data_IF_652541423739
#
_entry.id   IF_652541423739
#
_cell.length_a   1.000
_cell.length_b   1.000
_cell.length_c   1.000
_cell.angle_alpha   90.00
_cell.angle_beta   90.00
_cell.angle_gamma   90.00
#
_symmetry.space_group_name_H-M   'P 1'
#
loop_
_entity.id
_entity.type
_entity.pdbx_description
1 polymer ?
#
# COMPACT_ATOMS: atom_id res chain seq x y z
N UNK A 1 -36.65 -62.85 -7.25
CA UNK A 1 -36.63 -61.84 -6.34
C UNK A 1 -35.34 -61.02 -6.11
N UNK A 2 -35.58 -60.02 -7.01
CA UNK A 2 -33.13 -59.41 -7.72
C UNK A 2 -33.41 -58.22 -6.71
N UNK A 3 -32.95 -57.54 -6.00
CA UNK A 3 -31.99 -56.74 -5.10
C UNK A 3 -31.36 -55.88 -5.95
N UNK A 4 -31.87 -54.71 -6.24
CA UNK A 4 -30.71 -53.66 -6.95
C UNK A 4 -30.14 -53.06 -6.14
N UNK A 5 -28.88 -53.17 -5.66
CA UNK A 5 -27.65 -52.07 -5.27
C UNK A 5 -27.77 -51.06 -6.14
N UNK A 6 -28.19 -49.88 -6.09
CA UNK A 6 -28.13 -48.67 -6.36
C UNK A 6 -26.63 -47.84 -5.65
N UNK A 7 -25.19 -47.71 -5.92
CA UNK A 7 -24.41 -47.44 -5.30
C UNK A 7 -24.37 -45.54 -5.70
N UNK A 8 -24.77 -44.92 -5.14
CA UNK A 8 -24.80 -43.27 -4.80
C UNK A 8 -23.37 -42.94 -4.86
N UNK A 9 -22.85 -42.63 -6.04
CA UNK A 9 -21.61 -42.08 -5.94
C UNK A 9 -21.45 -40.70 -5.88
N UNK A 10 -21.33 -40.15 -4.32
CA UNK A 10 -21.05 -38.85 -4.12
C UNK A 10 -19.76 -38.38 -4.51
N UNK A 11 -19.99 -37.39 -5.74
CA UNK A 11 -18.48 -36.53 -6.15
C UNK A 11 -18.36 -35.43 -5.19
N UNK A 12 -17.57 -35.56 -4.31
CA UNK A 12 -17.49 -34.88 -3.46
C UNK A 12 -16.28 -33.92 -4.65
N UNK A 13 -16.59 -32.66 -4.96
CA UNK A 13 -16.56 -31.54 -5.63
C UNK A 13 -15.77 -30.98 -4.59
N UNK A 14 -14.21 -30.90 -4.57
CA UNK A 14 -13.17 -30.03 -3.75
C UNK A 14 -13.32 -29.01 -4.70
N UNK A 15 -13.87 -27.96 -4.28
CA UNK A 15 -13.89 -26.69 -4.38
C UNK A 15 -12.82 -26.29 -3.76
N UNK A 16 -11.60 -26.04 -4.37
CA UNK A 16 -10.18 -25.44 -3.57
C UNK A 16 -10.80 -24.12 -4.19
N UNK A 17 -11.25 -23.51 -3.14
CA UNK A 17 -11.60 -22.04 -3.01
C UNK A 17 -9.62 -21.28 -3.04
N UNK A 18 -9.77 -20.92 -4.62
CA UNK A 18 -8.23 -20.26 -4.76
C UNK A 18 -8.83 -18.94 -4.12
N UNK A 19 -7.59 -18.54 -2.95
CA UNK A 19 -7.71 -17.72 -2.05
C UNK A 19 -7.43 -16.58 -3.20
N UNK A 20 -8.33 -15.23 -3.38
CA UNK A 20 -7.35 -13.90 -4.13
C UNK A 20 -6.08 -13.64 -3.29
N UNK A 21 -4.84 -13.74 -4.03
CA UNK A 21 -3.95 -13.52 -3.03
C UNK A 21 -4.04 -11.35 -3.09
N UNK A 22 -4.41 -11.38 -1.85
CA UNK A 22 -3.97 -9.94 -1.48
C UNK A 22 -2.82 -9.29 -2.33
N UNK A 23 -2.78 -8.13 -2.72
CA UNK A 23 -1.73 -7.42 -3.02
C UNK A 23 -1.27 -6.78 -1.65
N UNK A 24 -0.20 -6.35 -1.61
CA UNK A 24 1.13 -5.65 -0.73
C UNK A 24 0.35 -6.40 0.53
N UNK A 25 0.56 -7.78 0.86
CA UNK A 25 0.36 -9.07 2.00
C UNK A 25 1.62 -9.41 2.08
N UNK A 26 2.29 -9.65 3.64
CA UNK A 26 3.38 -10.32 4.21
C UNK A 26 2.28 -12.03 4.72
N UNK A 27 3.11 -13.36 3.92
CA UNK A 27 2.29 -14.51 4.73
C UNK A 27 3.08 -15.23 5.23
N UNK A 28 4.41 -15.13 5.26
CA UNK A 28 4.96 -15.47 6.56
C UNK A 28 5.62 -14.62 7.78
N UNK A 29 5.55 -15.24 8.98
CA UNK A 29 5.65 -14.26 9.88
C UNK A 29 6.91 -14.01 10.41
N UNK A 30 7.74 -14.31 9.79
CA UNK A 30 9.26 -14.74 9.97
C UNK A 30 9.75 -13.46 9.48
N UNK A 31 8.79 -12.53 8.27
CA UNK A 31 9.30 -11.52 6.88
C UNK A 31 8.71 -10.33 8.24
N UNK A 32 9.78 -9.32 7.66
CA UNK A 32 9.70 -8.52 8.54
C UNK A 32 10.19 -7.18 7.18
N UNK A 33 10.02 -5.96 7.29
CA UNK A 33 10.26 -5.18 6.95
C UNK A 33 10.30 -4.89 5.33
N UNK A 34 9.25 -5.28 4.68
CA UNK A 34 9.26 -5.16 3.35
C UNK A 34 9.17 -4.02 2.44
N UNK A 35 9.93 -3.84 1.90
CA UNK A 35 10.19 -2.32 1.18
C UNK A 35 10.38 -2.90 -0.72
N UNK A 36 9.43 -1.74 -0.96
CA UNK A 36 9.88 -1.86 -2.32
C UNK A 36 9.49 -0.47 -3.34
N UNK A 37 10.52 0.23 -3.82
CA UNK A 37 11.00 1.80 -4.16
C UNK A 37 11.50 2.12 -5.05
N UNK A 38 11.49 3.08 -5.84
CA UNK A 38 11.80 3.20 -6.99
C UNK A 38 13.40 4.12 -6.81
N UNK A 39 14.21 3.63 -7.61
CA UNK A 39 15.88 4.39 -7.98
C UNK A 39 16.54 4.67 -5.99
N UNK A 40 16.61 3.82 -5.31
CA UNK A 40 17.07 4.40 -3.90
C UNK A 40 16.34 5.08 -2.93
N UNK A 41 15.39 5.68 -3.43
CA UNK A 41 14.24 6.57 -2.67
C UNK A 41 13.56 5.52 -2.12
N UNK A 42 13.71 5.12 -0.78
CA UNK A 42 12.68 4.61 0.13
C UNK A 42 10.91 4.99 -0.10
N UNK A 43 10.78 6.18 -0.58
CA UNK A 43 9.02 6.82 -0.27
C UNK A 43 8.46 7.25 -1.48
N UNK A 44 9.81 6.47 -2.35
CA UNK A 44 9.36 6.75 -4.21
C UNK A 44 8.42 4.88 -4.36
N UNK A 45 6.93 5.96 -4.71
CA UNK A 45 5.97 4.84 -5.20
C UNK A 45 6.82 4.04 -6.29
N UNK A 46 6.41 2.64 -5.70
CA UNK A 46 7.18 1.82 -7.24
C UNK A 46 6.58 1.81 -9.00
N UNK A 47 6.62 2.33 -9.12
CA UNK A 47 6.01 2.69 -11.09
C UNK A 47 7.45 2.30 -11.51
N UNK A 48 7.44 1.98 -12.73
CA UNK A 48 8.83 1.94 -14.32
C UNK A 48 7.96 2.59 -15.39
N UNK A 49 8.79 3.27 -15.95
CA UNK A 49 8.63 3.38 -17.05
C UNK A 49 8.79 2.19 -18.19
N UNK A 50 7.83 1.60 -18.87
CA UNK A 50 7.93 0.61 -19.54
C UNK A 50 9.44 1.10 -20.64
N UNK A 51 10.34 0.02 -20.76
CA UNK A 51 11.62 0.37 -21.86
C UNK A 51 12.47 1.33 -21.35
N UNK A 52 12.06 2.37 -19.92
CA UNK A 52 12.76 3.18 -18.94
C UNK A 52 14.25 2.38 -18.43
N UNK A 53 15.29 3.03 -18.04
CA UNK A 53 16.15 2.74 -17.05
C UNK A 53 15.69 2.65 -15.80
N UNK A 54 14.76 2.67 -14.90
CA UNK A 54 14.43 2.95 -14.20
C UNK A 54 15.00 1.76 -13.08
N UNK A 55 14.46 1.27 -12.03
CA UNK A 55 15.28 0.22 -10.94
C UNK A 55 14.26 0.65 -10.11
N UNK A 56 13.56 -0.93 -9.42
CA UNK A 56 13.30 -0.82 -8.07
C UNK A 56 13.94 -1.92 -6.94
N UNK A 57 14.30 -1.16 -6.50
CA UNK A 57 14.52 -1.92 -4.41
C UNK A 57 14.36 -2.45 -4.46
N UNK A 58 14.28 -3.63 -4.13
CA UNK A 58 13.46 -4.82 -2.86
C UNK A 58 14.49 -5.13 -1.91
N UNK A 59 14.00 -4.80 -0.52
CA UNK A 59 14.33 -4.90 0.81
C UNK A 59 13.79 -5.85 1.72
N UNK A 60 14.14 -6.64 2.09
CA UNK A 60 13.67 -7.26 3.48
C UNK A 60 14.01 -8.03 4.51
N UNK A 61 13.62 -8.13 6.16
CA UNK A 61 14.34 -9.22 6.78
C UNK A 61 13.54 -10.50 6.46
N UNK A 62 14.18 -11.61 7.08
CA UNK A 62 13.86 -12.77 7.72
C UNK A 62 14.65 -12.83 8.70
N UNK A 63 14.03 -13.51 9.96
CA UNK A 63 13.97 -13.08 11.35
C UNK A 63 13.93 -14.26 11.79
N UNK A 64 14.42 -15.82 11.35
CA UNK A 64 14.64 -16.64 11.55
C UNK A 64 16.41 -16.77 11.58
N UNK A 65 16.80 -15.45 10.62
CA UNK A 65 18.26 -15.54 10.83
C UNK A 65 18.98 -16.35 10.37
N UNK A 66 18.94 -16.92 9.42
CA UNK A 66 19.51 -18.30 8.66
C UNK A 66 19.41 -18.06 6.66
N UNK A 67 19.83 -18.01 6.01
CA UNK A 67 20.01 -18.30 4.50
C UNK A 67 18.97 -19.10 4.24
N UNK A 68 18.09 -18.83 3.13
CA UNK A 68 16.96 -19.65 2.97
C UNK A 68 17.06 -19.16 1.08
N UNK A 69 16.42 -19.66 0.57
CA UNK A 69 16.57 -19.69 -1.03
C UNK A 69 15.16 -18.33 -1.43
N UNK A 70 15.06 -17.16 -1.31
CA UNK A 70 14.03 -16.57 -2.52
C UNK A 70 14.03 -16.81 -3.83
N UNK A 71 12.55 -16.70 -3.79
CA UNK A 71 12.65 -17.07 -5.85
C UNK A 71 11.59 -15.33 -5.79
N UNK A 72 11.51 -15.07 -7.08
CA UNK A 72 10.57 -13.96 -7.65
C UNK A 72 10.05 -14.11 -9.00
N UNK A 73 8.96 -13.78 -8.98
CA UNK A 73 8.10 -13.72 -9.95
C UNK A 73 7.39 -12.31 -10.68
N UNK A 74 6.82 -12.06 -11.75
CA UNK A 74 5.65 -11.12 -11.92
C UNK A 74 4.50 -11.85 -12.09
N UNK A 75 3.73 -10.93 -11.77
CA UNK A 75 2.36 -11.60 -12.75
C UNK A 75 1.30 -9.92 -12.89
N UNK A 76 1.41 -10.54 -13.88
CA UNK A 76 0.31 -9.18 -14.68
C UNK A 76 -0.96 -9.43 -14.24
N UNK A 77 -1.97 -7.96 -13.77
CA UNK A 77 -3.06 -7.81 -13.24
C UNK A 77 -3.59 -6.94 -14.04
N UNK A 78 -5.21 -6.86 -14.28
CA UNK A 78 -6.09 -5.75 -14.30
C UNK A 78 -5.76 -4.65 -13.77
N UNK A 79 -6.50 -3.68 -14.13
CA UNK A 79 -6.86 -2.18 -13.27
C UNK A 79 -7.08 -2.24 -12.02
N UNK A 80 -8.00 -3.72 -12.21
CA UNK A 80 -8.43 -3.75 -10.31
C UNK A 80 -7.70 -4.81 -9.50
N UNK A 81 -6.48 -4.74 -9.63
CA UNK A 81 -5.52 -6.21 -9.90
C UNK A 81 -6.21 -7.72 -9.83
N UNK A 82 -7.20 -7.93 -10.69
CA UNK A 82 -7.44 -9.47 -10.67
C UNK A 82 -6.25 -9.91 -11.84
N UNK A 83 -5.83 -11.06 -11.21
CA UNK A 83 -4.90 -11.80 -12.33
C UNK A 83 -5.01 -11.86 -13.81
N UNK A 84 -4.70 -11.67 -14.65
CA UNK A 84 -4.80 -11.94 -15.96
C UNK A 84 -4.22 -13.21 -16.49
N UNK A 85 -5.24 -14.12 -17.11
CA UNK A 85 -4.94 -15.38 -17.57
C UNK A 85 -4.39 -15.41 -18.83
N UNK A 86 -3.16 -14.83 -18.85
CA UNK A 86 -1.93 -15.06 -20.14
C UNK A 86 -0.70 -15.95 -19.88
N UNK A 87 -0.08 -16.24 -20.49
CA UNK A 87 1.15 -16.91 -20.20
C UNK A 87 2.49 -15.54 -19.71
N UNK A 88 3.04 -16.12 -18.64
CA UNK A 88 4.39 -15.07 -18.53
C UNK A 88 5.11 -15.13 -19.92
N UNK A 89 5.10 -15.34 -20.65
CA UNK A 89 6.25 -15.23 -21.82
C UNK A 89 5.54 -13.73 -22.92
N UNK A 90 4.20 -13.66 -22.42
CA UNK A 90 3.58 -13.24 -23.04
C UNK A 90 3.70 -11.33 -22.31
N UNK A 91 4.52 -10.92 -21.45
CA UNK A 91 4.74 -10.38 -20.97
C UNK A 91 5.89 -9.83 -20.00
N UNK A 92 7.13 -11.36 -19.69
CA UNK A 92 8.16 -11.20 -19.70
C UNK A 92 8.91 -11.71 -20.44
N UNK A 93 10.16 -10.88 -20.69
CA UNK A 93 11.27 -11.50 -21.66
C UNK A 93 12.55 -12.27 -20.75
N UNK A 94 12.91 -13.29 -21.02
CA UNK A 94 13.72 -14.26 -20.22
C UNK A 94 13.65 -14.65 -19.06
N UNK A 95 13.61 -15.28 -17.95
CA UNK A 95 13.01 -15.80 -16.87
C UNK A 95 12.09 -15.34 -16.26
N UNK A 96 10.93 -16.27 -16.30
CA UNK A 96 10.00 -15.60 -15.33
C UNK A 96 9.86 -15.49 -13.76
N UNK A 97 11.05 -16.52 -13.44
CA UNK A 97 11.15 -16.62 -11.82
C UNK A 97 12.70 -16.84 -11.84
N UNK A 98 13.22 -15.89 -10.93
CA UNK A 98 14.95 -15.41 -10.08
C UNK A 98 14.88 -15.48 -9.28
N UNK A 99 15.63 -16.18 -8.36
CA UNK A 99 16.50 -16.23 -7.49
C UNK A 99 17.43 -15.15 -6.55
N UNK A 100 16.97 -14.92 -5.32
CA UNK A 100 17.26 -13.61 -4.94
C UNK A 100 18.76 -13.65 -3.72
N UNK A 101 19.54 -13.26 -4.50
CA UNK A 101 21.04 -13.71 -4.13
C UNK A 101 21.78 -12.81 -3.24
N UNK A 102 21.40 -11.70 -3.40
CA UNK A 102 21.87 -10.75 -2.26
C UNK A 102 21.47 -10.84 -0.82
N UNK A 103 22.41 -11.05 0.29
CA UNK A 103 21.92 -11.58 1.67
C UNK A 103 23.07 -10.90 2.30
N UNK A 104 22.28 -10.63 3.29
CA UNK A 104 23.58 -9.77 4.43
C UNK A 104 22.89 -10.59 5.70
N UNK A 105 23.92 -11.29 6.87
CA UNK A 105 23.14 -11.25 8.28
C UNK A 105 23.10 -10.06 9.34
N UNK A 106 22.36 -9.65 9.60
CA UNK A 106 22.31 -8.35 10.97
C UNK A 106 23.70 -8.56 11.58
N UNK A 107 24.32 -7.66 12.30
CA UNK A 107 25.36 -7.12 12.52
C UNK A 107 25.05 -6.48 14.02
N UNK A 108 25.30 -6.25 15.11
CA UNK A 108 25.06 -5.62 16.28
C UNK A 108 24.00 -5.53 16.72
N UNK A 109 23.06 -6.17 16.34
CA UNK A 109 21.55 -5.85 16.71
C UNK A 109 20.94 -7.31 17.25
N UNK A 110 20.55 -6.88 18.44
CA UNK A 110 19.65 -7.69 18.96
C UNK A 110 19.06 -8.55 18.46
N UNK A 111 17.83 -8.24 18.18
CA UNK A 111 17.33 -8.90 17.37
C UNK A 111 17.89 -9.47 15.69
N UNK A 112 17.93 -10.91 15.78
CA UNK A 112 19.22 -11.51 14.71
C UNK A 112 17.79 -11.53 13.67
N UNK A 113 18.53 -11.35 12.41
CA UNK A 113 18.04 -11.60 10.58
C UNK A 113 18.86 -11.31 9.84
N UNK A 114 18.24 -12.21 8.47
CA UNK A 114 18.74 -11.84 7.41
C UNK A 114 18.28 -11.15 6.37
N UNK A 115 18.91 -10.18 6.01
CA UNK A 115 18.57 -8.98 5.55
C UNK A 115 18.78 -9.20 3.93
N UNK A 116 17.68 -9.66 2.72
CA UNK A 116 18.05 -10.09 1.42
C UNK A 116 17.53 -8.63 1.11
N UNK A 117 18.20 -8.36 -0.54
CA UNK A 117 18.22 -7.52 -1.91
C UNK A 117 17.95 -7.76 -2.56
N UNK A 118 17.36 -7.20 -3.64
CA UNK A 118 17.52 -7.19 -4.84
C UNK A 118 16.81 -6.18 -5.91
N UNK A 119 17.71 -5.92 -7.37
CA UNK A 119 17.43 -4.95 -8.10
C UNK A 119 16.68 -5.65 -9.40
N UNK A 120 15.44 -4.79 -9.33
CA UNK A 120 14.59 -5.03 -10.59
C UNK A 120 14.27 -4.00 -11.42
N UNK A 121 13.73 -4.65 -12.40
CA UNK A 121 13.82 -5.82 -13.21
C UNK A 121 15.43 -6.00 -13.53
N UNK A 122 16.02 -7.64 -12.99
CA UNK A 122 17.43 -7.85 -13.71
C UNK A 122 17.25 -7.85 -14.95
N UNK A 123 18.38 -7.70 -15.51
CA UNK A 123 18.89 -8.16 -17.65
C UNK A 123 18.16 -9.63 -17.84
N UNK A 124 18.20 -10.15 -17.03
CA UNK A 124 17.92 -11.41 -17.56
C UNK A 124 16.52 -11.85 -17.29
N UNK A 125 15.45 -11.00 -17.10
CA UNK A 125 13.76 -10.91 -16.59
C UNK A 125 13.06 -9.74 -16.70
N UNK A 126 13.16 -8.98 -18.02
CA UNK A 126 12.66 -8.11 -18.48
C UNK A 126 10.44 -7.86 -18.74
N UNK A 127 10.19 -6.91 -18.13
CA UNK A 127 9.05 -6.69 -18.47
C UNK A 127 8.73 -5.81 -19.51
N UNK A 128 7.99 -6.71 -20.52
CA UNK A 128 7.44 -6.03 -21.79
C UNK A 128 6.27 -5.33 -22.02
N UNK A 129 5.37 -5.22 -21.06
CA UNK A 129 3.98 -4.49 -21.22
C UNK A 129 4.06 -3.61 -20.50
N UNK A 130 3.18 -2.68 -20.69
CA UNK A 130 2.25 -1.91 -19.16
C UNK A 130 1.50 -2.53 -18.55
N UNK A 131 1.16 -2.08 -17.28
CA UNK A 131 0.27 -2.52 -16.73
C UNK A 131 0.51 -3.00 -15.18
N UNK A 132 -0.28 -2.91 -14.12
CA UNK A 132 -0.41 -3.88 -12.86
C UNK A 132 0.30 -5.00 -12.73
N UNK A 133 1.35 -5.12 -11.62
CA UNK A 133 2.27 -6.33 -11.64
C UNK A 133 1.83 -6.55 -10.20
N UNK A 134 1.88 -7.75 -10.00
CA UNK A 134 1.82 -7.85 -8.62
C UNK A 134 3.19 -8.68 -8.77
N UNK A 135 4.27 -8.68 -7.67
CA UNK A 135 5.50 -8.85 -7.15
C UNK A 135 4.68 -10.06 -6.32
N UNK A 136 5.78 -11.02 -6.48
CA UNK A 136 5.41 -12.27 -5.49
C UNK A 136 6.68 -12.83 -4.83
N UNK A 137 7.34 -13.10 -4.29
CA UNK A 137 8.57 -13.52 -3.50
C UNK A 137 8.13 -14.84 -2.64
N UNK A 138 8.67 -16.00 -3.09
CA UNK A 138 8.31 -17.36 -2.61
C UNK A 138 9.62 -18.08 -2.04
N UNK A 139 9.63 -19.30 -1.43
CA UNK A 139 10.79 -20.13 -1.58
C UNK A 139 10.65 -21.37 -2.19
N UNK A 140 12.26 -21.61 -2.16
CA UNK A 140 12.48 -22.62 -2.81
C UNK A 140 12.44 -23.43 -4.61
N UNK A 141 11.80 -22.23 -4.78
CA UNK A 141 11.44 -21.65 -6.50
C UNK A 141 10.21 -22.92 -6.30
N UNK A 142 9.18 -22.84 -5.20
CA UNK A 142 8.05 -23.12 -5.15
C UNK A 142 6.74 -21.93 -5.09
N UNK A 143 5.98 -21.28 -5.86
CA UNK A 143 4.85 -20.39 -5.71
C UNK A 143 3.88 -21.11 -4.65
N UNK A 144 3.67 -21.88 -4.52
CA UNK A 144 2.80 -22.37 -3.28
C UNK A 144 3.28 -22.08 -1.71
N UNK A 145 4.65 -21.84 -2.21
CA UNK A 145 5.56 -21.04 -0.80
C UNK A 145 5.73 -19.30 -0.71
N UNK A 146 4.53 -18.97 -1.13
CA UNK A 146 4.29 -17.33 -0.68
C UNK A 146 4.93 -16.52 0.13
N UNK A 147 5.95 -15.82 0.43
CA UNK A 147 6.29 -15.15 1.62
C UNK A 147 5.68 -13.78 1.58
N UNK A 148 5.84 -13.00 0.37
CA UNK A 148 4.88 -11.61 0.32
C UNK A 148 4.38 -11.37 -1.19
N UNK A 149 4.03 -10.15 -0.51
CA UNK A 149 3.62 -9.46 -2.59
C UNK A 149 3.49 -8.25 -2.30
N UNK A 150 4.11 -7.21 -3.72
CA UNK A 150 4.22 -6.52 -3.91
C UNK A 150 3.45 -5.57 -5.07
N UNK A 151 2.80 -4.42 -4.53
CA UNK A 151 2.45 -3.89 -6.26
C UNK A 151 3.54 -3.30 -6.99
N UNK A 152 3.28 -3.23 -8.31
CA UNK A 152 4.30 -2.69 -8.99
C UNK A 152 3.22 -1.71 -10.21
N UNK A 153 4.00 -0.82 -10.92
CA UNK A 153 3.06 -0.20 -11.67
C UNK A 153 4.38 0.09 -13.05
N UNK A 154 3.75 -0.20 -14.38
CA UNK A 154 4.72 -0.16 -15.43
C UNK A 154 3.74 0.88 -16.36
N UNK A 155 4.24 2.13 -16.23
CA UNK A 155 3.65 2.88 -17.45
C UNK A 155 4.10 2.84 -18.80
N UNK A 156 3.68 3.03 -20.00
CA UNK A 156 3.54 3.51 -21.11
C UNK A 156 3.28 4.62 -21.39
N UNK A 157 3.63 6.16 -21.29
CA UNK A 157 2.99 7.48 -21.24
C UNK A 157 2.44 7.84 -22.75
N UNK A 158 1.59 6.41 -23.53
CA UNK A 158 0.90 7.02 -24.80
C UNK A 158 -0.46 7.86 -24.70
N UNK A 159 -0.73 8.82 -23.38
CA UNK A 159 -2.09 9.44 -22.95
C UNK A 159 -1.05 10.79 -22.12
N UNK A 160 -1.15 12.14 -22.80
CA UNK A 160 -1.20 12.93 -21.60
C UNK A 160 -2.50 13.42 -20.63
N UNK A 161 -2.14 13.64 -19.58
CA UNK A 161 -2.82 13.61 -18.60
C UNK A 161 -2.94 15.51 -17.59
N UNK A 162 -3.42 16.24 -17.39
CA UNK A 162 -3.32 17.49 -16.89
C UNK A 162 -4.19 17.14 -15.47
N UNK A 163 -4.46 17.51 -14.50
CA UNK A 163 -5.30 17.83 -13.28
C UNK A 163 -4.87 18.85 -12.17
N UNK A 164 -6.00 19.11 -11.83
CA UNK A 164 -5.58 19.90 -10.15
C UNK A 164 -6.91 20.07 -9.16
N UNK A 165 -6.74 20.00 -8.11
CA UNK A 165 -7.64 20.12 -7.04
C UNK A 165 -8.45 21.21 -6.73
N UNK A 166 -9.52 21.01 -6.29
CA UNK A 166 -10.22 22.12 -5.81
C UNK A 166 -11.30 21.82 -4.53
N UNK A 167 -11.86 22.76 -3.94
CA UNK A 167 -12.64 22.68 -3.18
C UNK A 167 -14.31 21.61 -3.51
N UNK A 168 -14.63 21.26 -3.25
CA UNK A 168 -15.61 20.32 -3.59
C UNK A 168 -17.73 21.82 -3.77
N UNK A 169 -17.58 21.98 -4.46
CA UNK A 169 -19.35 22.52 -4.60
C UNK A 169 -20.08 22.17 -3.62
N UNK A 170 -20.27 21.20 -3.21
CA UNK A 170 -20.97 21.03 -1.63
C UNK A 170 -20.67 21.54 -0.38
N UNK A 171 -21.49 22.23 0.00
CA UNK A 171 -21.29 22.78 1.35
C UNK A 171 -21.54 21.49 2.42
N UNK A 172 -21.89 20.95 2.44
CA UNK A 172 -21.09 19.38 3.62
C UNK A 172 -20.12 19.01 3.31
N UNK A 173 -19.29 19.55 2.64
CA UNK A 173 -18.37 18.78 2.36
C UNK A 173 -17.38 19.29 1.86
N UNK A 174 -17.26 20.67 1.18
CA UNK A 174 -16.48 21.54 1.11
C UNK A 174 -15.08 21.87 2.15
N UNK A 175 -15.31 21.62 3.27
CA UNK A 175 -14.27 22.53 4.57
C UNK A 175 -13.55 20.91 4.76
N UNK A 176 -14.54 19.71 4.26
CA UNK A 176 -13.47 18.30 4.77
C UNK A 176 -12.71 17.07 3.45
N UNK A 177 -13.06 17.79 2.42
CA UNK A 177 -12.82 16.92 1.04
C UNK A 177 -12.40 17.38 0.07
N UNK A 178 -11.37 17.11 -1.00
CA UNK A 178 -10.70 17.34 -1.80
C UNK A 178 -11.03 16.89 -3.31
N UNK A 179 -11.43 17.56 -4.48
CA UNK A 179 -11.78 17.62 -5.52
C UNK A 179 -10.93 17.48 -6.47
N UNK A 180 -10.89 16.36 -7.39
CA UNK A 180 -9.40 15.97 -8.57
C UNK A 180 -10.75 16.02 -9.65
N UNK A 181 -10.05 17.67 -10.70
CA UNK A 181 -10.53 17.23 -11.59
C UNK A 181 -9.22 17.12 -12.76
N UNK A 182 -9.43 16.43 -14.07
CA UNK A 182 -8.54 16.40 -14.91
C UNK A 182 -8.68 15.87 -16.70
N UNK A 183 -8.01 16.06 -17.54
CA UNK A 183 -8.37 16.34 -18.77
C UNK A 183 -7.19 14.80 -19.16
N UNK A 184 -7.76 13.76 -20.33
CA UNK A 184 -6.82 12.88 -20.82
C UNK A 184 -7.07 13.50 -22.03
N UNK A 185 -5.82 13.58 -22.70
CA UNK A 185 -5.70 13.47 -23.96
C UNK A 185 -5.11 11.91 -24.80
N UNK A 186 -6.03 11.40 -25.28
CA UNK A 186 -5.81 10.21 -26.49
C UNK A 186 -5.50 10.09 -27.52
N UNK A 187 -4.85 11.18 -27.75
CA UNK A 187 -4.93 11.46 -29.26
C UNK A 187 -3.92 9.99 -29.80
N UNK A 188 -2.69 9.75 -29.35
CA UNK A 188 -2.18 8.90 -29.70
C UNK A 188 -2.25 7.30 -29.72
N UNK A 189 -3.67 6.94 -29.15
CA UNK A 189 -4.85 5.77 -29.05
C UNK A 189 -5.66 5.54 -30.09
N UNK A 190 -5.55 4.36 -30.58
CA UNK A 190 -7.18 4.05 -31.71
C UNK A 190 -8.56 3.89 -31.07
N UNK A 191 -9.21 4.51 -30.37
CA UNK A 191 -9.84 4.33 -29.78
C UNK A 191 -10.86 4.37 -30.81
N UNK A 192 -11.69 2.98 -30.36
CA UNK A 192 -13.25 2.76 -31.16
C UNK A 192 -14.34 3.28 -30.19
N UNK A 193 -14.10 2.68 -28.72
CA UNK A 193 -15.50 2.56 -28.16
C UNK A 193 -14.43 3.15 -26.54
N UNK A 194 -14.28 4.58 -26.60
CA UNK A 194 -13.73 5.25 -25.68
C UNK A 194 -14.08 4.35 -23.85
N UNK A 195 -15.44 4.60 -23.56
CA UNK A 195 -16.02 4.18 -22.34
C UNK A 195 -15.79 2.77 -21.92
N UNK A 196 -15.42 1.72 -23.08
CA UNK A 196 -15.22 0.03 -23.13
C UNK A 196 -13.70 0.10 -22.73
N UNK A 197 -12.80 1.01 -23.28
CA UNK A 197 -11.22 1.09 -23.77
C UNK A 197 -10.73 1.72 -22.72
N UNK A 198 -11.10 2.88 -22.25
CA UNK A 198 -10.58 3.84 -21.06
C UNK A 198 -11.02 3.03 -19.90
N UNK A 199 -10.14 3.34 -18.49
CA UNK A 199 -10.27 3.50 -17.31
C UNK A 199 -9.99 4.46 -16.46
N UNK A 200 -9.86 4.68 -15.86
CA UNK A 200 -9.13 5.41 -15.02
C UNK A 200 -9.55 5.29 -13.12
N UNK A 201 -8.04 5.14 -12.93
CA UNK A 201 -7.95 5.08 -10.99
C UNK A 201 -7.30 5.84 -10.62
N UNK A 202 -7.94 6.76 -9.41
CA UNK A 202 -7.27 7.65 -8.59
C UNK A 202 -7.07 7.05 -7.00
N UNK A 203 -5.84 7.54 -6.89
CA UNK A 203 -5.47 7.41 -5.64
C UNK A 203 -4.81 8.27 -4.71
N UNK A 204 -5.29 8.42 -3.74
CA UNK A 204 -4.94 9.34 -2.40
C UNK A 204 -3.95 9.18 -1.90
N UNK A 205 -2.62 9.17 -1.32
CA UNK A 205 -1.34 8.96 -0.85
C UNK A 205 -0.97 7.43 -1.07
N UNK A 206 -1.31 7.15 -2.66
CA UNK A 206 -1.04 5.86 -3.16
C UNK A 206 -1.39 4.86 -2.40
N UNK A 207 -2.54 4.73 -2.02
CA UNK A 207 -3.61 4.00 -1.14
C UNK A 207 -4.55 3.34 -1.91
N UNK A 208 -4.51 2.10 -2.02
CA UNK A 208 -5.78 1.06 -2.95
C UNK A 208 -6.93 1.18 -1.98
N UNK A 209 -6.72 1.08 -0.99
CA UNK A 209 -8.12 0.90 -0.14
C UNK A 209 -9.15 1.96 -0.31
N UNK A 210 -8.85 3.31 -0.81
CA UNK A 210 -9.51 4.40 -0.95
C UNK A 210 -9.68 4.20 -2.34
N UNK A 211 -9.16 3.72 -3.14
CA UNK A 211 -9.20 4.10 -4.67
C UNK A 211 -10.41 4.55 -5.27
N UNK A 212 -10.49 5.58 -6.21
CA UNK A 212 -11.73 5.60 -6.97
C UNK A 212 -11.46 4.91 -8.42
N UNK A 213 -12.66 4.19 -8.70
CA UNK A 213 -12.75 4.02 -10.28
C UNK A 213 -13.53 4.49 -10.88
N UNK A 214 -13.28 5.28 -12.30
CA UNK A 214 -14.11 5.95 -12.62
C UNK A 214 -14.04 5.25 -14.25
N UNK A 215 -15.44 4.99 -15.02
CA UNK A 215 -15.53 4.34 -16.01
C UNK A 215 -15.87 5.02 -17.11
N UNK A 216 -16.13 6.56 -16.85
CA UNK A 216 -16.99 7.55 -18.34
C UNK A 216 -15.84 8.53 -17.32
N UNK A 217 -16.20 9.51 -18.48
CA UNK A 217 -15.75 10.98 -18.48
C UNK A 217 -17.27 11.91 -18.28
N UNK A 218 -17.09 12.77 -18.01
CA UNK A 218 -18.45 13.86 -17.78
C UNK A 218 -18.26 14.29 -18.97
N UNK A 219 -17.87 14.54 -19.83
CA UNK A 219 -17.61 15.77 -21.22
C UNK A 219 -16.08 14.69 -21.95
N UNK A 220 -16.63 14.73 -23.35
CA UNK A 220 -15.70 14.43 -24.46
C UNK A 220 -15.90 15.12 -25.42
N UNK A 221 -14.54 15.20 -26.23
CA UNK A 221 -15.01 16.22 -27.63
C UNK A 221 -13.51 15.26 -28.20
N UNK A 222 -13.79 14.70 -29.40
CA UNK A 222 -12.70 14.28 -30.32
C UNK A 222 -11.70 12.92 -28.93
N UNK A 223 -9.96 13.56 -29.22
CA UNK A 223 -9.66 12.82 -28.21
C UNK A 223 -9.25 13.45 -26.49
N UNK A 224 -10.06 14.50 -26.61
CA UNK A 224 -9.97 15.29 -25.28
C UNK A 224 -11.08 14.55 -24.26
N UNK A 225 -11.10 13.63 -23.32
CA UNK A 225 -11.85 13.54 -21.76
C UNK A 225 -11.95 14.29 -20.65
N UNK A 226 -13.03 14.81 -20.69
CA UNK A 226 -12.82 15.58 -18.95
C UNK A 226 -13.23 14.50 -18.14
N UNK A 227 -12.85 14.89 -16.94
CA UNK A 227 -13.34 14.18 -15.49
C UNK A 227 -13.52 15.02 -14.75
N UNK A 228 -14.72 15.87 -14.47
CA UNK A 228 -15.17 17.18 -14.07
C UNK A 228 -16.23 17.17 -13.40
N UNK A 229 -16.88 15.99 -13.22
CA UNK A 229 -18.27 15.98 -12.33
C UNK A 229 -17.91 16.23 -11.08
N UNK A 230 -19.12 16.85 -10.38
CA UNK A 230 -18.94 17.51 -9.30
C UNK A 230 -19.32 16.51 -7.74
N UNK A 231 -19.86 15.16 -8.36
CA UNK A 231 -19.85 14.03 -7.18
C UNK A 231 -18.51 13.43 -7.34
N UNK A 232 -17.42 13.03 -8.25
CA UNK A 232 -16.46 12.16 -8.18
C UNK A 232 -15.69 12.85 -9.03
N UNK A 233 -14.22 12.87 -9.05
CA UNK A 233 -13.70 12.34 -7.56
C UNK A 233 -13.46 12.88 -6.81
N UNK A 234 -13.76 12.81 -5.38
CA UNK A 234 -13.70 13.50 -4.31
C UNK A 234 -13.37 12.42 -3.34
N UNK A 235 -12.26 12.83 -2.37
CA UNK A 235 -11.53 12.37 -1.65
C UNK A 235 -12.05 13.11 -0.22
N UNK A 236 -11.80 12.38 1.53
CA UNK A 236 -12.07 12.88 2.17
C UNK A 236 -10.83 13.67 2.42
N UNK A 237 -10.19 14.80 2.82
CA UNK A 237 -9.07 15.50 2.71
C UNK A 237 -8.13 14.79 3.85
N UNK A 238 -8.36 13.80 4.98
CA UNK A 238 -7.85 13.59 6.29
C UNK A 238 -7.43 14.60 6.93
N UNK A 239 -5.89 14.48 7.45
CA UNK A 239 -5.26 15.30 8.39
C UNK A 239 -3.25 14.81 8.66
N UNK A 240 -2.41 15.71 8.37
CA UNK A 240 -1.39 15.36 8.33
C UNK A 240 -1.08 13.64 9.50
N UNK A 241 -0.16 13.37 8.58
CA UNK A 241 -0.07 12.02 9.84
C UNK A 241 0.84 12.11 10.74
N UNK A 242 1.04 11.63 11.46
CA UNK A 242 1.18 11.17 12.97
C UNK A 242 2.74 11.22 12.72
N UNK A 243 3.66 11.31 13.40
CA UNK A 243 5.09 10.78 13.13
C UNK A 243 5.45 10.06 14.31
N UNK A 244 6.67 9.04 14.09
CA UNK A 244 7.30 8.34 15.09
C UNK A 244 8.92 8.44 14.58
N UNK A 245 9.62 8.81 15.21
CA UNK A 245 11.03 8.83 15.20
C UNK A 245 11.89 7.55 15.73
N UNK A 246 12.12 6.59 15.11
CA UNK A 246 12.55 5.83 16.08
C UNK A 246 14.23 5.27 15.22
N UNK A 247 14.66 6.04 14.78
CA UNK A 247 16.38 5.72 14.23
C UNK A 247 17.17 5.85 15.06
N UNK A 248 16.80 5.99 16.89
CA UNK A 248 17.55 5.68 17.86
C UNK A 248 16.95 5.13 18.70
N UNK A 249 17.01 3.80 19.34
CA UNK A 249 16.59 3.05 20.36
C UNK A 249 17.30 3.66 21.76
N UNK A 250 18.30 4.44 21.99
CA UNK A 250 18.74 5.18 22.60
C UNK A 250 19.05 6.04 22.83
N UNK A 251 19.07 7.01 21.78
CA UNK A 251 18.41 8.30 22.00
C UNK A 251 16.81 9.10 21.59
N UNK A 252 15.95 8.64 23.02
CA UNK A 252 14.54 8.76 22.06
C UNK A 252 13.73 9.98 21.69
N UNK A 253 13.15 10.03 21.11
CA UNK A 253 12.56 11.46 20.42
C UNK A 253 11.12 11.71 21.24
N UNK A 254 10.81 13.03 21.31
CA UNK A 254 9.58 13.37 22.14
C UNK A 254 8.57 12.88 21.83
N UNK A 255 8.33 11.89 20.74
CA UNK A 255 7.14 10.71 21.12
C UNK A 255 6.85 9.68 21.81
N UNK A 256 8.34 9.50 22.33
CA UNK A 256 8.52 8.28 23.15
C UNK A 256 8.36 8.27 24.88
N UNK A 257 7.57 8.20 25.25
CA UNK A 257 7.12 7.79 26.67
C UNK A 257 8.42 7.37 27.65
N UNK A 258 8.74 6.23 26.93
CA UNK A 258 9.47 5.09 27.80
C UNK A 258 10.31 4.16 26.77
N UNK A 259 11.15 3.54 27.28
CA UNK A 259 11.70 2.56 26.57
C UNK A 259 12.22 1.35 27.72
N UNK A 260 12.11 0.18 27.59
CA UNK A 260 12.45 -1.06 28.70
C UNK A 260 13.34 -2.01 27.82
N UNK A 261 14.26 -2.17 28.22
CA UNK A 261 15.80 -2.61 27.14
C UNK A 261 15.83 -3.74 28.41
N UNK A 262 15.48 -5.12 27.33
CA UNK A 262 15.70 -6.31 28.13
C UNK A 262 16.85 -6.94 27.26
N UNK A 263 17.43 -8.13 28.03
CA UNK A 263 18.99 -8.62 27.01
C UNK A 263 18.66 -9.12 26.18
N UNK A 264 17.16 -9.24 25.34
CA UNK A 264 17.28 -9.67 24.34
C UNK A 264 15.94 -9.15 23.21
N UNK A 265 15.69 -7.96 23.89
CA UNK A 265 14.38 -7.43 23.17
C UNK A 265 14.34 -6.34 23.80
N UNK A 266 13.55 -4.87 22.95
CA UNK A 266 13.25 -3.69 22.75
C UNK A 266 11.92 -3.31 23.36
N UNK A 267 11.45 -2.77 24.15
CA UNK A 267 10.23 -2.42 23.96
C UNK A 267 10.11 -0.72 23.83
N UNK A 268 9.36 -0.20 23.68
CA UNK A 268 9.26 1.25 23.02
C UNK A 268 7.61 1.69 23.82
N UNK A 269 7.15 2.90 24.09
CA UNK A 269 5.75 3.41 24.72
C UNK A 269 5.90 4.47 23.96
N UNK A 270 5.27 4.35 22.91
CA UNK A 270 4.82 6.04 22.75
C UNK A 270 3.86 6.75 23.53
N UNK A 271 4.10 8.36 23.73
CA UNK A 271 3.10 8.64 24.06
C UNK A 271 1.49 9.02 23.82
N UNK A 272 0.65 8.81 24.95
CA UNK A 272 -0.97 8.22 24.58
C UNK A 272 -1.08 9.16 23.46
N UNK A 273 -1.86 9.20 22.24
CA UNK A 273 -1.82 10.07 21.53
C UNK A 273 -3.58 10.38 21.33
N UNK A 274 -3.75 11.75 21.69
CA UNK A 274 -5.18 12.12 21.58
C UNK A 274 -5.80 12.02 20.54
N UNK A 275 -6.95 11.76 20.40
CA UNK A 275 -8.22 12.24 19.40
C UNK A 275 -8.18 13.34 18.88
N UNK A 276 -7.87 14.22 17.36
CA UNK A 276 -7.56 14.93 16.69
C UNK A 276 -8.90 15.36 16.03
N UNK A 277 -9.98 14.82 15.96
CA UNK A 277 -11.13 14.75 14.74
C UNK A 277 -11.65 16.37 14.92
N UNK A 278 -12.08 16.55 16.19
CA UNK A 278 -12.34 18.16 16.42
C UNK A 278 -11.00 19.49 16.27
N UNK A 279 -10.01 19.12 16.57
CA UNK A 279 -8.56 19.92 16.50
C UNK A 279 -9.13 20.57 15.34
N UNK A 280 -8.18 21.64 15.37
CA UNK A 280 -7.92 22.76 14.26
C UNK A 280 -6.93 22.37 13.92
N UNK A 281 -7.10 22.54 11.71
CA UNK A 281 -5.62 22.11 11.51
C UNK A 281 -4.60 22.69 10.87
N UNK A 282 -3.28 22.14 11.37
CA UNK A 282 -1.98 22.66 11.26
C UNK A 282 -1.28 22.24 10.07
N UNK A 283 -0.36 22.55 9.34
CA UNK A 283 0.30 22.10 8.83
C UNK A 283 1.70 21.89 9.12
N UNK A 284 2.03 20.95 8.86
CA UNK A 284 3.22 20.48 9.35
C UNK A 284 3.55 19.20 8.00
N UNK A 285 5.01 18.96 7.54
CA UNK A 285 5.52 18.05 6.54
C UNK A 285 5.40 16.68 7.14
N UNK A 286 5.53 15.25 6.17
CA UNK A 286 4.99 14.41 6.43
C UNK A 286 5.46 13.51 5.31
N UNK A 287 5.14 12.48 5.43
CA UNK A 287 5.21 11.31 3.88
C UNK A 287 4.14 10.61 3.41
N UNK A 288 3.09 11.09 4.18
CA UNK A 288 1.47 10.44 3.72
C UNK A 288 1.48 9.32 3.85
N UNK A 289 1.73 9.06 5.02
CA UNK A 289 1.63 7.23 5.41
C UNK A 289 3.27 6.46 5.58
N UNK A 290 3.88 6.84 4.98
CA UNK A 290 5.23 6.19 4.84
C UNK A 290 6.22 5.97 5.29
N UNK A 291 6.83 5.58 5.29
CA UNK A 291 8.22 4.95 6.39
C UNK A 291 9.49 4.97 5.56
N UNK A 292 10.58 5.11 6.18
CA UNK A 292 12.08 4.11 5.54
C UNK A 292 12.85 4.18 6.95
N UNK A 293 13.15 3.19 6.54
CA UNK A 293 14.49 2.71 7.27
C UNK A 293 15.99 3.63 7.52
N UNK A 294 16.25 3.74 8.58
CA UNK A 294 17.31 4.54 9.06
C UNK A 294 17.42 4.50 10.48
N UNK A 295 18.64 4.86 10.70
CA UNK A 295 19.31 4.70 11.88
C UNK A 295 20.81 5.54 12.16
N UNK A 296 20.90 6.35 13.27
CA UNK A 296 21.86 7.67 13.61
C UNK A 296 23.11 6.80 14.84
N UNK A 297 22.76 5.24 14.94
CA UNK A 297 23.64 4.50 16.14
C UNK A 297 24.97 3.91 15.02
N UNK A 298 24.47 3.06 13.99
CA UNK A 298 24.96 2.90 12.81
C UNK A 298 25.48 3.30 10.98
N UNK A 299 26.33 2.80 10.86
CA UNK A 299 26.76 3.08 9.26
C UNK A 299 25.74 2.63 8.37
N UNK A 300 24.79 1.43 8.74
CA UNK A 300 23.91 1.05 7.25
C UNK A 300 22.53 0.55 7.79
N UNK A 301 22.02 1.20 7.72
CA UNK A 301 20.62 0.95 7.82
C UNK A 301 20.01 -0.64 7.63
N UNK A 302 20.08 -1.26 6.71
CA UNK A 302 19.65 -2.53 6.23
C UNK A 302 19.78 -3.73 7.16
N UNK A 303 21.20 -3.54 7.51
CA UNK A 303 21.62 -5.01 8.42
C UNK A 303 22.60 -4.48 9.77
N UNK A 304 22.69 -3.21 10.01
CA UNK A 304 23.23 -2.93 11.19
C UNK A 304 22.17 -2.25 12.28
N UNK A 305 20.39 -2.41 11.99
CA UNK A 305 19.70 -1.84 12.76
C UNK A 305 18.89 -2.87 13.98
N UNK A 306 18.12 -2.45 14.91
CA UNK A 306 16.95 -3.33 15.37
C UNK A 306 16.03 -3.08 15.52
N UNK A 307 15.21 -4.20 16.26
CA UNK A 307 13.67 -4.29 16.40
C UNK A 307 13.84 -3.62 17.30
N UNK A 308 12.26 -3.46 17.73
CA UNK A 308 11.42 -2.87 18.67
C UNK A 308 10.04 -3.07 18.98
N UNK A 309 9.40 -4.12 19.65
CA UNK A 309 8.08 -3.67 19.93
C UNK A 309 7.27 -2.87 20.35
N UNK A 310 6.76 -1.95 19.42
CA UNK A 310 6.40 -0.31 19.92
C UNK A 310 4.85 -0.36 20.59
N UNK A 311 4.70 0.23 21.41
CA UNK A 311 3.45 0.06 22.14
C UNK A 311 2.59 1.21 21.42
N UNK A 312 1.26 1.45 20.88
CA UNK A 312 0.44 2.85 21.07
C UNK A 312 -0.31 2.98 21.26
N UNK A 313 -0.53 3.88 21.92
CA UNK A 313 -2.00 4.28 22.77
C UNK A 313 -2.74 5.38 22.40
N UNK A 314 -3.95 4.87 21.90
CA UNK A 314 -5.11 5.95 21.18
C UNK A 314 -5.87 6.55 22.20
N UNK A 315 -6.04 7.78 22.97
CA UNK A 315 -7.19 8.42 23.79
C UNK A 315 -8.05 8.81 22.89
N UNK A 316 -9.80 8.02 23.16
CA UNK A 316 -10.79 8.78 22.43
C UNK A 316 -11.75 9.50 23.66
N UNK A 317 -12.68 10.34 22.81
CA UNK A 317 -12.92 11.27 23.34
C UNK A 317 -13.95 10.34 24.53
N UNK A 318 -13.74 11.53 25.84
CA UNK A 318 -14.18 11.24 27.11
C UNK A 318 -14.15 9.63 27.89
N UNK A 319 -12.17 9.63 27.47
CA UNK A 319 -11.71 7.87 27.27
C UNK A 319 -13.18 7.09 27.73
N UNK A 320 -13.99 6.78 26.25
CA UNK A 320 -14.71 5.50 26.49
C UNK A 320 -14.53 4.73 24.68
N UNK A 321 -14.53 3.78 24.48
CA UNK A 321 -14.75 3.38 23.59
C UNK A 321 -16.02 4.00 22.06
N UNK A 322 -15.57 3.72 21.13
CA UNK A 322 -16.03 4.52 19.96
C UNK A 322 -17.11 3.39 19.70
N UNK A 323 -18.51 4.05 19.62
CA UNK A 323 -19.42 3.01 19.76
C UNK A 323 -19.79 2.63 18.33
N UNK A 324 -19.80 1.32 17.44
CA UNK A 324 -19.66 0.53 16.61
C UNK A 324 -18.47 0.58 15.63
N UNK A 325 -17.86 1.23 16.37
CA UNK A 325 -16.65 1.30 15.54
C UNK A 325 -15.16 0.27 15.55
N UNK A 326 -14.26 -0.48 15.19
CA UNK A 326 -13.20 -0.86 14.86
C UNK A 326 -12.18 0.41 14.77
N UNK A 327 -11.19 0.21 15.75
CA UNK A 327 -9.89 1.03 15.21
C UNK A 327 -8.63 0.55 14.72
N UNK A 328 -7.75 0.94 14.13
CA UNK A 328 -6.91 0.28 13.57
C UNK A 328 -5.52 1.28 13.44
N UNK A 329 -4.25 0.78 13.91
CA UNK A 329 -3.47 1.49 13.59
C UNK A 329 -2.84 1.07 12.16
N UNK A 330 -2.61 2.97 11.50
CA UNK A 330 -2.90 2.29 9.88
C UNK A 330 -1.41 3.44 9.05
N UNK A 331 -0.83 2.53 7.87
CA UNK A 331 0.18 3.72 7.75
C UNK A 331 0.91 2.35 6.96
N UNK A 332 1.77 2.33 5.98
CA UNK A 332 2.84 1.67 5.79
C UNK A 332 3.14 0.87 6.09
N UNK A 333 3.86 1.36 7.71
CA UNK A 333 4.11 0.34 8.53
C UNK A 333 3.30 -1.04 9.08
N UNK A 334 1.86 -0.86 8.49
CA UNK A 334 0.71 -1.95 8.43
C UNK A 334 0.53 -2.36 7.00
N UNK A 335 0.97 -2.22 5.93
CA UNK A 335 0.71 -2.16 4.72
C UNK A 335 -0.70 -1.93 4.61
N UNK A 336 -1.26 -0.97 5.41
CA UNK A 336 -2.59 -0.23 5.47
C UNK A 336 -3.33 -1.88 5.61
N UNK A 337 -3.20 -2.49 5.58
CA UNK A 337 -3.99 -3.71 6.51
C UNK A 337 -5.16 -3.38 7.40
N UNK A 338 -6.11 -4.01 7.47
CA UNK A 338 -7.50 -4.27 8.26
C UNK A 338 -7.46 -5.82 8.91
N UNK A 339 -6.70 -5.94 10.07
CA UNK A 339 -6.28 -7.19 10.28
C UNK A 339 -6.22 -7.36 12.16
N UNK A 340 -5.55 -8.29 12.50
CA UNK A 340 -5.82 -8.82 13.91
C UNK A 340 -4.46 -8.34 14.81
N UNK A 341 -3.50 -8.09 13.36
CA UNK A 341 -2.22 -7.26 14.02
C UNK A 341 -2.08 -5.65 14.33
N UNK A 342 -2.66 -5.22 13.10
CA UNK A 342 -2.91 -3.76 13.15
C UNK A 342 -4.45 -3.28 14.09
N UNK A 343 -5.44 -4.24 14.26
CA UNK A 343 -6.22 -4.03 15.26
C UNK A 343 -5.84 -3.30 16.44
N UNK A 344 -6.73 -2.39 17.16
CA UNK A 344 -6.64 -1.62 18.24
C UNK A 344 -7.20 -2.31 19.17
N UNK A 345 -7.14 -2.73 20.99
CA UNK A 345 -8.19 -3.09 21.84
C UNK A 345 -8.34 -1.98 22.83
N UNK A 346 -9.42 -1.84 23.40
CA UNK A 346 -9.81 -0.62 24.50
C UNK A 346 -9.74 -1.69 25.37
N UNK A 347 -8.71 -0.64 26.73
CA UNK A 347 -8.48 -0.97 27.66
C UNK A 347 -9.24 -0.22 28.54
N UNK A 348 -10.28 -0.77 29.12
CA UNK A 348 -11.46 0.01 30.32
C UNK A 348 -10.89 0.19 31.40
N UNK A 349 -9.62 -0.07 31.41
CA UNK A 349 -9.13 0.17 33.40
C UNK A 349 -8.47 1.58 33.18
N UNK A 350 -7.76 1.41 31.63
CA UNK A 350 -6.34 3.03 31.51
C UNK A 350 -7.90 4.15 30.30
N UNK A 351 -9.11 3.74 29.77
CA UNK A 351 -9.83 4.53 29.27
C UNK A 351 -9.39 4.73 27.66
N UNK A 352 -8.02 3.82 27.26
CA UNK A 352 -7.79 4.08 25.73
C UNK A 352 -7.55 2.66 24.96
N UNK A 353 -7.68 3.23 23.63
CA UNK A 353 -6.93 1.56 23.13
C UNK A 353 -5.86 1.53 22.93
N UNK A 354 -5.13 0.26 23.12
CA UNK A 354 -3.85 -0.22 23.12
C UNK A 354 -3.98 -1.13 21.44
N UNK A 355 -2.28 -0.63 20.53
CA UNK A 355 -1.67 -1.89 19.92
C UNK A 355 -0.38 -1.96 20.15
N UNK A 356 0.03 -2.99 19.06
CA UNK A 356 2.01 -2.52 19.07
C UNK A 356 2.12 -3.37 17.88
N UNK A 357 3.19 -2.62 17.14
CA UNK A 357 3.95 -3.63 15.89
C UNK A 357 5.13 -3.55 16.06
N UNK A 358 5.92 -4.35 16.05
CA UNK A 358 7.15 -4.80 15.79
C UNK A 358 8.16 -4.19 14.69
N UNK A 359 8.69 -3.03 14.68
CA UNK A 359 9.41 -2.37 13.74
C UNK A 359 10.67 -2.22 13.64
N UNK A 360 11.21 -2.16 13.23
CA UNK A 360 12.87 -1.43 12.54
C UNK A 360 13.09 -0.04 12.90
N UNK A 361 14.35 -0.06 13.09
CA UNK A 361 14.80 1.19 13.59
C UNK A 361 14.76 2.69 11.99
N UNK A 362 13.99 3.59 12.02
CA UNK A 362 13.40 4.02 10.93
C UNK A 362 12.44 5.53 11.69
N UNK A 363 12.12 5.79 10.48
CA UNK A 363 11.08 6.66 10.72
C UNK A 363 9.23 6.81 10.02
N UNK A 364 8.66 6.80 10.69
CA UNK A 364 7.08 6.19 10.82
C UNK A 364 6.53 7.32 10.43
N UNK A 365 5.41 7.76 9.82
CA UNK A 365 4.34 8.00 9.71
C UNK A 365 3.20 7.06 10.10
N UNK A 366 1.97 7.18 10.75
CA UNK A 366 0.86 6.26 10.73
C UNK A 366 0.03 7.70 11.23
N UNK A 367 -1.17 6.89 11.62
CA UNK A 367 -2.56 7.34 12.02
C UNK A 367 -3.61 6.19 12.83
N UNK A 368 -4.59 6.77 12.92
CA UNK A 368 -5.69 5.83 13.94
C UNK A 368 -6.75 5.75 12.74
N UNK A 369 -7.42 4.79 12.31
CA UNK A 369 -8.42 5.03 11.19
C UNK A 369 -9.72 3.85 12.38
N UNK A 370 -11.04 4.27 11.25
CA UNK A 370 -11.88 3.37 12.12
C UNK A 370 -12.91 2.77 10.91
N UNK A 371 -12.89 1.68 11.14
CA UNK A 371 -13.88 0.65 10.40
C UNK A 371 -15.14 0.67 10.93
N UNK A 372 -16.46 0.90 10.73
CA UNK A 372 -17.82 0.34 10.79
C UNK A 372 -18.11 -1.53 11.14
N UNK A 373 -18.46 -1.69 12.45
CA UNK A 373 -18.55 -3.03 12.65
C UNK A 373 -19.44 -3.60 12.41
N UNK A 374 -21.15 -2.97 11.84
CA UNK A 374 -22.12 -3.05 11.64
C UNK A 374 -22.44 -3.26 9.90
N UNK A 375 -20.95 -2.70 9.08
CA UNK A 375 -20.83 -3.01 7.94
C UNK A 375 -19.17 -2.58 7.34
N UNK A 376 -19.28 -4.63 7.37
CA UNK A 376 -17.62 -4.48 7.28
C UNK A 376 -17.03 -3.71 5.77
N UNK A 377 -17.86 -4.09 5.19
CA UNK A 377 -17.20 -3.27 3.60
C UNK A 377 -17.39 -2.06 3.15
N UNK A 378 -17.77 -1.12 4.52
CA UNK A 378 -17.22 0.26 4.52
C UNK A 378 -15.91 0.29 4.56
N UNK A 379 -15.56 1.90 3.59
CA UNK A 379 -14.19 2.52 3.60
C UNK A 379 -13.65 2.88 5.13
N UNK A 380 -12.69 2.51 5.57
CA UNK A 380 -11.68 3.26 6.07
C UNK A 380 -12.18 4.50 6.64
N UNK A 381 -12.44 5.17 7.75
CA UNK A 381 -12.81 6.82 7.98
C UNK A 381 -11.72 7.41 8.81
N UNK A 382 -11.35 8.75 8.36
CA UNK A 382 -10.45 9.36 9.60
C UNK A 382 -11.22 10.48 10.70
N UNK A 383 -11.77 10.03 9.94
CA UNK A 383 -13.20 11.25 10.82
C UNK A 383 -13.22 11.24 12.00
N UNK A 384 -13.36 10.34 13.05
CA UNK A 384 -13.51 9.72 14.61
C UNK A 384 -12.28 9.72 15.10
N UNK A 385 -11.22 10.27 14.67
CA UNK A 385 -9.91 9.78 15.06
C UNK A 385 -9.05 10.65 15.06
N UNK A 386 -8.71 11.69 13.35
CA UNK A 386 -7.88 12.46 12.78
C UNK A 386 -8.69 13.61 12.76
N UNK A 387 -9.45 13.40 11.72
CA UNK A 387 -11.07 14.42 11.44
C UNK A 387 -10.06 14.66 9.91
N UNK A 388 -11.13 15.42 9.10
CA UNK A 388 -10.19 15.80 7.44
C UNK A 388 -10.83 17.18 7.50
N UNK A 389 -9.72 17.93 6.19
CA UNK A 389 -9.89 19.25 6.18
C UNK A 389 -8.95 18.98 4.60
N UNK A 390 -9.77 20.16 4.19
CA UNK A 390 -9.69 20.43 2.72
C UNK A 390 -8.22 20.97 2.44
N UNK A 391 -7.67 21.67 3.24
CA UNK A 391 -5.92 22.76 3.24
C UNK A 391 -4.96 21.07 3.41
N UNK A 392 -5.34 19.87 4.11
CA UNK A 392 -4.65 18.78 4.34
C UNK A 392 -3.32 18.63 2.72
N UNK A 393 -2.44 18.55 2.66
CA UNK A 393 -1.45 18.07 2.19
C UNK A 393 -1.96 16.49 2.14
N UNK A 394 -2.07 16.25 0.31
CA UNK A 394 -2.16 14.97 -0.05
C UNK A 394 -1.21 14.95 -1.07
N UNK A 395 -1.05 13.87 -1.87
CA UNK A 395 -0.63 13.13 -3.16
C UNK A 395 -1.56 12.88 -3.81
N UNK A 396 -1.95 12.95 -4.96
CA UNK A 396 -3.03 11.90 -6.14
C UNK A 396 -2.14 11.55 -7.08
N UNK A 397 -2.35 10.55 -7.67
CA UNK A 397 -2.17 9.78 -8.49
C UNK A 397 -3.23 9.30 -9.40
N UNK A 398 -3.29 9.92 -10.67
CA UNK A 398 -4.55 9.76 -12.28
C UNK A 398 -3.37 8.43 -12.71
N UNK A 399 -4.28 7.11 -12.41
CA UNK A 399 -3.71 6.40 -13.90
C UNK A 399 -4.77 5.70 -14.32
N UNK A 400 -4.38 6.08 -15.94
CA UNK A 400 -5.35 5.30 -16.95
C UNK A 400 -4.58 4.38 -18.21
N UNK A 401 -5.68 3.75 -17.92
CA UNK A 401 -5.52 2.42 -18.55
C UNK A 401 -6.42 1.92 -19.48
N UNK A 402 -6.08 1.56 -20.59
CA UNK A 402 -6.56 1.21 -22.00
C UNK A 402 -6.46 -0.51 -22.07
N UNK A 403 -7.38 -0.54 -22.79
CA UNK A 403 -7.88 -2.01 -23.42
C UNK A 403 -8.10 -2.01 -24.33
N UNK A 404 -7.31 -2.45 -25.65
CA UNK A 404 -7.48 -2.51 -26.94
C UNK A 404 -9.05 -3.55 -27.17
N UNK A 405 -9.79 -3.67 -28.63
CA UNK A 405 -10.45 -4.05 -29.13
C UNK A 405 -9.78 -5.57 -28.88
N UNK A 406 -10.49 -6.55 -28.18
CA UNK A 406 -10.10 -8.37 -28.20
C UNK A 406 -9.21 -8.48 -27.37
N UNK A 407 -8.15 -7.18 -26.61
CA UNK A 407 -7.22 -7.39 -25.58
C UNK A 407 -7.67 -8.06 -24.31
N UNK A 408 -6.58 -9.05 -23.99
CA UNK A 408 -7.06 -9.76 -22.78
C UNK A 408 -6.54 -9.50 -21.38
N UNK A 409 -5.69 -7.78 -21.39
CA UNK A 409 -5.35 -7.18 -20.39
C UNK A 409 -5.29 -5.83 -20.13
N UNK A 410 -5.63 -4.91 -19.59
CA UNK A 410 -5.40 -3.52 -19.02
C UNK A 410 -4.15 -3.25 -19.31
N UNK A 411 -3.72 -2.18 -19.92
CA UNK A 411 -2.52 -1.33 -19.81
C UNK A 411 -2.08 -0.14 -19.88
N UNK A 412 -1.54 -0.16 -18.55
CA UNK A 412 -1.56 1.49 -18.10
C UNK A 412 -0.69 2.34 -18.91
N UNK A 413 -1.53 3.04 -19.42
CA UNK A 413 -1.16 3.85 -20.91
C UNK A 413 -0.77 5.74 -20.17
N UNK A 414 -0.93 5.69 -19.44
CA UNK A 414 -0.81 7.25 -18.38
C UNK A 414 -0.80 7.33 -17.28
N UNK A 415 -0.09 7.86 -16.55
CA UNK A 415 0.13 8.15 -14.71
C UNK A 415 0.52 9.47 -14.99
N UNK A 416 -0.13 10.05 -13.95
CA UNK A 416 0.00 11.86 -13.81
C UNK A 416 0.00 12.12 -12.23
N UNK A 417 1.25 12.91 -11.15
CA UNK A 417 0.65 13.14 -10.19
C UNK A 417 0.38 14.37 -9.68
N UNK A 418 -0.20 14.62 -8.94
CA UNK A 418 -0.65 15.81 -8.13
C UNK A 418 -0.42 16.17 -6.86
N UNK A 419 0.14 17.40 -6.76
CA UNK A 419 0.71 17.48 -4.83
C UNK A 419 -0.35 18.72 -4.15
N UNK A 420 -0.75 18.31 -2.94
CA UNK A 420 -1.84 19.93 -3.03
C UNK A 420 -0.91 20.91 -2.60
N UNK A 421 0.14 20.80 -2.29
CA UNK A 421 1.07 22.34 -2.20
C UNK A 421 1.22 22.84 -3.39
N UNK A 422 2.12 21.88 -4.28
CA UNK A 422 2.28 22.74 -5.41
C UNK A 422 1.25 22.95 -6.75
N UNK A 423 0.20 22.90 -6.29
CA UNK A 423 -0.75 23.26 -6.66
C UNK A 423 -1.40 24.98 -6.47
N UNK A 424 -1.18 25.87 -5.74
CA UNK A 424 -1.36 26.74 -5.22
C UNK A 424 -1.10 27.59 -6.08
#
# INVERSE_FOLDING_TARGET
>A
MLIKYIISLCLFSICHSIAAQIPDAVYLPNIQTVQLYLNDNQLAYPVLNLNGPDKLNLDFDDLDANVKNYYYTYQLCNADWTPVQISSFDYIRGFAQNPIRDYHYSSIALTRYTHYHAVLPEQGSVITRSGNYLLKVFLDNDTAKLAFTKRILVVDNAVSIAGQFFQPMNPQISQTHQKIQFNVNSRALALVNPFQQLKVVLLQNHRWDNAIYIDKPSFYSGSNFEYNSDDIPVFPGGKQWRWLDLQSFRYQSDRVARADYLPKSTTIYVKPDPDRSAQPYYYYADYNGGYFVQTTESINPYYQTDYATVKFSFVPPGNSPLPDQDIYLFGELTEYQFNDASRMVFNEQKGVYEGSAFLKMGFYNYAYVTKNKNNPGAKASFEFTEGNHFETENDYLILVYYRSMGGRADELVGMFSLNTLGAQ
#
